data_IF_806382806285
#
_entry.id   IF_806382806285
#
_cell.length_a   1.000
_cell.length_b   1.000
_cell.length_c   1.000
_cell.angle_alpha   90.00
_cell.angle_beta   90.00
_cell.angle_gamma   90.00
#
_symmetry.space_group_name_H-M   'P 1'
#
loop_
_entity.id
_entity.type
_entity.pdbx_description
1 polymer ?
#
# COMPACT_ATOMS: atom_id res chain seq x y z
N UNK A 1 28.03 10.23 -16.73
CA UNK A 1 26.42 9.89 -17.72
C UNK A 1 25.98 11.09 -18.47
N UNK A 2 25.38 10.78 -19.04
CA UNK A 2 24.13 12.11 -19.15
C UNK A 2 23.51 12.36 -18.17
N UNK A 3 22.78 13.34 -18.21
CA UNK A 3 21.49 13.93 -16.94
C UNK A 3 20.38 13.16 -17.11
N UNK A 4 20.12 12.89 -18.33
CA UNK A 4 18.81 11.76 -18.68
C UNK A 4 19.35 10.13 -17.76
N UNK A 5 20.68 10.13 -18.78
CA UNK A 5 21.03 8.28 -17.81
C UNK A 5 20.94 8.31 -16.92
N UNK A 6 21.24 9.73 -15.53
CA UNK A 6 21.00 9.40 -14.34
C UNK A 6 20.00 9.52 -13.96
N UNK A 7 19.05 10.28 -14.53
CA UNK A 7 17.63 10.01 -14.38
C UNK A 7 17.01 8.88 -14.17
N UNK A 8 16.78 8.15 -15.25
CA UNK A 8 16.80 6.71 -15.98
C UNK A 8 17.28 5.57 -14.79
N UNK A 9 18.51 5.79 -14.44
CA UNK A 9 19.33 5.00 -13.57
C UNK A 9 18.60 5.15 -12.28
N UNK A 10 18.36 6.27 -11.64
CA UNK A 10 17.59 6.39 -10.36
C UNK A 10 16.31 6.11 -9.97
N UNK A 11 15.20 5.94 -11.55
CA UNK A 11 14.03 5.26 -11.17
C UNK A 11 14.48 4.10 -11.71
N UNK A 12 15.39 3.20 -12.22
CA UNK A 12 15.80 1.72 -12.06
C UNK A 12 15.72 1.30 -10.69
N UNK A 13 16.82 2.00 -10.21
CA UNK A 13 17.30 1.50 -8.85
C UNK A 13 16.09 1.91 -7.87
N UNK A 14 15.24 2.70 -8.05
CA UNK A 14 14.16 3.03 -6.81
C UNK A 14 12.85 2.16 -7.29
N UNK A 15 12.68 1.68 -8.66
CA UNK A 15 11.60 0.83 -8.51
C UNK A 15 12.29 -1.11 -7.75
N UNK A 16 13.62 -1.29 -8.51
CA UNK A 16 14.13 -2.64 -7.93
C UNK A 16 14.10 -2.10 -6.28
N UNK A 17 14.63 -1.59 -5.65
CA UNK A 17 14.69 -1.43 -3.94
C UNK A 17 13.17 -1.36 -3.75
N UNK A 18 12.23 -0.79 -4.00
CA UNK A 18 11.08 -0.81 -3.65
C UNK A 18 10.33 -2.27 -3.93
N UNK A 19 10.67 -2.81 -5.15
CA UNK A 19 10.07 -4.18 -5.62
C UNK A 19 10.55 -5.32 -4.13
N UNK A 20 11.90 -5.15 -4.04
CA UNK A 20 12.49 -6.21 -2.95
C UNK A 20 12.12 -6.00 -1.58
N UNK A 21 12.03 -4.56 -1.22
CA UNK A 21 11.26 -4.65 0.26
C UNK A 21 9.85 -4.87 -0.03
N UNK A 22 9.08 -4.40 -1.14
CA UNK A 22 7.47 -4.46 -0.81
C UNK A 22 7.27 -5.84 -0.91
N UNK A 23 8.06 -6.76 -1.73
CA UNK A 23 7.75 -7.98 -1.76
C UNK A 23 8.18 -8.61 -0.56
N UNK A 24 9.11 -8.20 0.30
CA UNK A 24 9.17 -8.86 1.74
C UNK A 24 8.20 -8.61 2.22
N UNK A 25 7.62 -7.45 2.22
CA UNK A 25 6.83 -6.70 3.27
C UNK A 25 5.16 -7.52 3.15
N UNK A 26 5.05 -7.40 2.04
CA UNK A 26 3.37 -8.14 1.37
C UNK A 26 3.32 -9.63 1.65
N UNK A 27 4.42 -10.25 1.45
CA UNK A 27 4.77 -11.65 1.64
C UNK A 27 4.41 -11.97 3.60
N UNK A 28 5.48 -11.22 3.98
CA UNK A 28 5.08 -11.05 5.36
C UNK A 28 3.70 -11.18 5.67
N UNK A 29 2.80 -10.05 5.03
CA UNK A 29 1.47 -9.53 5.65
C UNK A 29 0.51 -10.73 5.25
N UNK A 30 0.59 -11.13 3.87
CA UNK A 30 0.16 -12.13 3.70
C UNK A 30 -0.11 -13.54 4.68
N UNK A 31 0.84 -14.32 5.34
CA UNK A 31 1.11 -15.08 5.80
C UNK A 31 0.97 -14.84 7.94
N UNK A 32 1.11 -13.02 7.71
CA UNK A 32 0.93 -12.94 9.47
C UNK A 32 -0.33 -13.49 10.37
N UNK A 33 -1.22 -13.63 9.70
CA UNK A 33 -2.38 -14.02 10.26
C UNK A 33 -2.31 -15.46 10.63
N UNK A 34 -1.88 -16.31 9.41
CA UNK A 34 -1.99 -17.41 9.58
C UNK A 34 -0.81 -18.03 10.22
N UNK A 35 0.32 -17.62 10.73
CA UNK A 35 1.48 -17.71 10.80
C UNK A 35 1.09 -17.50 12.83
N UNK A 36 1.00 -16.14 13.15
CA UNK A 36 0.47 -15.81 14.81
C UNK A 36 -0.64 -16.89 14.85
N UNK A 37 -1.76 -17.62 14.46
CA UNK A 37 -2.69 -18.27 14.34
C UNK A 37 -1.80 -19.63 15.06
N UNK A 38 -0.62 -20.04 14.44
CA UNK A 38 -0.15 -21.35 14.50
C UNK A 38 0.59 -21.70 15.18
N UNK A 39 1.07 -20.35 16.57
CA UNK A 39 1.38 -19.97 17.70
C UNK A 39 0.76 -20.78 18.79
N UNK A 40 0.82 -21.95 19.20
CA UNK A 40 0.18 -22.53 20.29
C UNK A 40 0.95 -22.29 21.75
N UNK A 41 1.45 -21.36 21.84
CA UNK A 41 1.41 -20.60 23.17
C UNK A 41 0.49 -20.04 24.34
N UNK A 42 0.79 -20.58 25.20
CA UNK A 42 -0.51 -20.55 26.51
C UNK A 42 -0.19 -19.07 26.99
N UNK A 43 0.70 -18.16 26.69
CA UNK A 43 1.25 -16.53 27.14
C UNK A 43 1.01 -15.57 25.77
N UNK A 44 0.49 -16.07 24.64
CA UNK A 44 0.29 -15.18 23.50
C UNK A 44 -0.82 -15.18 22.85
N UNK A 45 -1.71 -14.52 23.14
CA UNK A 45 -3.09 -13.95 22.26
C UNK A 45 -3.21 -13.13 21.38
N UNK A 46 -2.18 -12.46 20.46
CA UNK A 46 -1.88 -12.25 19.39
C UNK A 46 -3.27 -11.94 18.46
N UNK A 47 -3.47 -10.91 17.31
CA UNK A 47 -4.14 -11.04 16.32
C UNK A 47 -3.32 -10.20 15.41
N UNK A 48 -2.60 -11.49 14.40
CA UNK A 48 -2.20 -10.57 12.92
C UNK A 48 -3.00 -9.39 12.11
N UNK A 49 -4.54 -9.46 12.31
CA UNK A 49 -5.16 -8.31 11.95
C UNK A 49 -5.15 -7.21 12.69
N UNK A 50 -5.04 -7.34 14.12
CA UNK A 50 -4.74 -6.62 15.26
C UNK A 50 -3.22 -5.48 14.89
N UNK A 51 -2.54 -6.33 14.71
CA UNK A 51 -1.09 -6.19 14.44
C UNK A 51 -1.00 -4.85 12.76
N UNK A 52 -1.45 -5.27 11.99
CA UNK A 52 -1.95 -4.81 10.67
C UNK A 52 -2.64 -3.51 10.93
N UNK A 53 -3.47 -3.29 11.76
CA UNK A 53 -4.66 -2.07 12.15
C UNK A 53 -3.67 -1.04 12.38
N UNK A 54 -3.13 -1.72 13.43
CA UNK A 54 -1.78 -0.59 14.34
C UNK A 54 -0.76 -0.45 13.52
N UNK A 55 -0.53 -1.15 12.59
CA UNK A 55 0.57 -0.66 11.25
C UNK A 55 0.00 0.54 10.63
N UNK A 56 -1.07 0.11 9.99
CA UNK A 56 -1.77 1.03 8.94
C UNK A 56 -1.82 2.64 9.42
N UNK A 57 -2.80 1.88 10.99
CA UNK A 57 -3.04 3.53 11.82
C UNK A 57 -2.20 4.43 11.91
N UNK A 58 -1.06 3.81 12.53
CA UNK A 58 0.47 4.89 12.93
C UNK A 58 1.11 4.98 11.21
N UNK A 59 0.87 4.28 10.00
CA UNK A 59 1.31 4.68 8.81
C UNK A 59 0.53 6.03 8.77
N UNK A 60 -0.88 5.77 8.66
CA UNK A 60 -1.93 6.80 8.28
C UNK A 60 -1.40 8.27 9.01
N UNK A 61 -1.18 8.35 10.23
CA UNK A 61 -0.74 9.55 10.98
C UNK A 61 0.44 9.86 10.56
N UNK A 62 1.64 8.57 10.41
CA UNK A 62 3.08 9.25 9.40
C UNK A 62 3.07 9.70 8.08
N UNK A 63 1.77 9.64 6.95
CA UNK A 63 1.85 9.87 6.15
C UNK A 63 1.92 11.75 6.48
N UNK A 64 0.93 12.10 7.04
CA UNK A 64 0.69 13.41 7.18
C UNK A 64 2.13 14.33 7.58
N UNK A 65 2.81 13.56 7.68
CA UNK A 65 4.02 14.35 8.72
C UNK A 65 5.25 14.17 7.62
N UNK A 66 5.41 13.20 7.04
CA UNK A 66 5.96 12.64 6.15
C UNK A 66 6.42 13.93 5.08
N UNK A 67 6.07 14.80 4.74
CA UNK A 67 6.65 15.53 3.51
C UNK A 67 7.34 16.53 4.29
N UNK A 68 7.19 17.01 5.77
CA UNK A 68 8.00 17.75 6.22
C UNK A 68 8.71 17.49 7.08
N UNK A 69 9.00 15.90 7.54
CA UNK A 69 10.67 14.83 7.89
C UNK A 69 11.39 14.97 6.21
N UNK A 70 10.43 15.04 4.87
CA UNK A 70 11.40 14.55 3.96
C UNK A 70 11.81 15.91 3.49
N UNK A 71 11.87 16.64 3.57
CA UNK A 71 12.35 18.34 3.62
C UNK A 71 12.76 18.80 4.51
N UNK A 72 13.27 17.85 5.98
CA UNK A 72 14.51 18.65 6.80
C UNK A 72 15.72 17.62 5.88
N UNK A 73 15.17 16.12 6.74
CA UNK A 73 16.42 14.91 6.76
C UNK A 73 16.61 14.80 5.27
N UNK A 74 15.95 14.77 3.99
CA UNK A 74 16.29 14.89 2.60
C UNK A 74 15.19 13.80 2.24
N UNK A 75 15.21 13.21 1.04
CA UNK A 75 14.69 11.77 0.30
C UNK A 75 15.31 10.75 0.57
N UNK A 76 16.50 10.51 0.45
CA UNK A 76 17.34 9.39 -0.13
C UNK A 76 17.60 8.97 1.77
N UNK A 77 18.14 9.72 2.82
CA UNK A 77 18.38 9.51 4.42
C UNK A 77 16.64 8.82 4.73
N UNK A 78 15.87 9.22 4.31
CA UNK A 78 14.43 9.28 4.79
C UNK A 78 14.14 7.99 4.34
N UNK A 79 14.27 7.50 2.79
CA UNK A 79 13.75 6.20 2.28
C UNK A 79 14.88 4.92 2.61
N UNK A 80 15.59 5.30 3.16
CA UNK A 80 16.94 4.49 3.97
C UNK A 80 16.82 4.32 5.33
N UNK A 81 16.29 5.04 6.36
CA UNK A 81 15.82 5.03 7.46
C UNK A 81 14.61 4.02 7.54
N UNK A 82 13.32 4.15 6.70
CA UNK A 82 11.92 3.39 6.60
C UNK A 82 12.87 2.23 5.97
N UNK A 83 13.65 1.74 5.08
CA UNK A 83 13.68 0.56 4.46
C UNK A 83 14.25 -0.08 5.89
N UNK A 84 15.22 0.41 6.77
CA UNK A 84 15.89 -0.41 7.67
C UNK A 84 14.43 -0.65 8.55
N UNK A 85 13.02 0.58 8.95
CA UNK A 85 12.00 0.15 9.63
C UNK A 85 11.44 -1.17 9.34
N UNK A 86 11.45 -1.10 7.57
CA UNK A 86 10.47 -2.23 7.29
C UNK A 86 11.82 -3.81 7.33
N UNK A 87 12.63 -4.00 7.07
CA UNK A 87 13.97 -5.13 7.45
C UNK A 87 13.89 -5.53 8.85
N UNK A 88 13.92 -4.58 9.60
CA UNK A 88 13.42 -4.90 10.90
C UNK A 88 11.96 -5.42 11.64
N UNK A 89 11.10 -4.99 10.97
CA UNK A 89 9.88 -5.34 11.17
C UNK A 89 9.50 -6.48 10.49
N UNK A 90 10.03 -7.23 9.41
CA UNK A 90 10.40 -8.76 8.88
C UNK A 90 11.14 -9.41 10.12
N UNK A 91 12.52 -9.09 10.13
CA UNK A 91 13.60 -9.84 11.33
C UNK A 91 12.79 -10.16 12.65
N UNK A 92 11.79 -9.40 13.13
CA UNK A 92 11.31 -9.87 14.17
C UNK A 92 10.26 -11.19 14.16
N UNK A 93 9.76 -11.65 12.84
CA UNK A 93 9.56 -12.71 12.34
C UNK A 93 10.28 -13.94 12.90
N UNK A 94 11.28 -13.54 12.94
CA UNK A 94 11.84 -14.68 13.29
C UNK A 94 12.62 -15.47 14.65
N UNK A 95 12.20 -14.58 15.67
CA UNK A 95 12.19 -14.72 17.24
C UNK A 95 10.89 -13.78 17.77
N UNK A 96 9.77 -14.18 18.35
CA UNK A 96 8.66 -13.32 18.59
C UNK A 96 8.98 -13.51 20.21
N UNK A 97 8.36 -12.10 21.15
CA UNK A 97 8.43 -11.92 22.14
C UNK A 97 7.20 -11.49 22.45
N UNK A 98 6.07 -11.54 23.20
CA UNK A 98 4.91 -10.65 23.44
C UNK A 98 4.60 -9.24 23.25
N UNK A 99 5.54 -8.75 24.03
CA UNK A 99 6.09 -7.50 24.83
C UNK A 99 6.21 -6.91 23.39
N UNK A 100 7.36 -7.71 22.82
CA UNK A 100 7.87 -7.20 20.96
C UNK A 100 7.23 -6.93 20.10
N UNK A 101 6.08 -8.21 20.21
CA UNK A 101 5.07 -7.75 19.22
C UNK A 101 4.08 -6.80 18.79
N UNK A 102 3.45 -6.18 20.52
CA UNK A 102 2.29 -4.93 20.01
C UNK A 102 3.96 -3.61 20.16
N UNK A 103 5.21 -3.92 20.48
CA UNK A 103 5.81 -2.55 20.80
C UNK A 103 6.95 -2.21 19.14
N UNK A 104 6.76 -3.35 18.23
CA UNK A 104 7.47 -3.17 17.15
C UNK A 104 5.83 -3.64 16.20
N UNK A 105 5.22 -3.95 15.93
CA UNK A 105 3.79 -3.52 15.51
C UNK A 105 3.79 -1.77 15.80
N UNK A 106 4.38 -1.27 16.80
CA UNK A 106 4.48 0.24 17.05
C UNK A 106 5.34 0.52 16.28
N UNK A 107 6.50 0.08 16.21
CA UNK A 107 7.79 -0.15 15.12
C UNK A 107 7.77 -0.96 13.88
N UNK A 108 6.29 -1.75 13.76
CA UNK A 108 6.26 -2.49 12.95
C UNK A 108 6.33 -3.87 13.21
N UNK A 109 5.18 -4.75 14.20
CA UNK A 109 4.89 -5.72 14.03
C UNK A 109 6.24 -7.27 14.60
N UNK A 110 6.28 -7.48 15.45
CA UNK A 110 6.88 -9.30 15.32
C UNK A 110 6.10 -10.06 15.57
N UNK A 111 7.11 -11.35 15.25
CA UNK A 111 6.46 -12.85 15.42
C UNK A 111 7.64 -13.99 14.96
N UNK A 112 7.23 -15.17 15.02
CA UNK A 112 8.00 -16.33 15.62
C UNK A 112 7.68 -17.81 15.15
N UNK A 113 8.19 -18.47 15.30
CA UNK A 113 9.04 -19.91 15.55
C UNK A 113 8.50 -21.00 15.24
N UNK A 114 9.37 -21.49 13.86
CA UNK A 114 9.31 -22.99 14.06
C UNK A 114 10.26 -23.52 13.07
N UNK A 115 11.77 -24.27 13.05
CA UNK A 115 12.52 -24.61 12.12
C UNK A 115 12.15 -23.63 10.49
N UNK A 116 11.21 -24.44 9.99
CA UNK A 116 10.92 -23.67 8.37
C UNK A 116 10.55 -22.33 8.51
N UNK A 117 10.08 -21.85 9.50
CA UNK A 117 9.33 -20.31 9.20
C UNK A 117 10.80 -19.93 9.19
N UNK A 118 11.55 -20.02 10.30
CA UNK A 118 12.31 -19.40 10.39
C UNK A 118 13.62 -19.23 9.28
N UNK A 119 13.76 -19.87 8.60
CA UNK A 119 14.16 -19.76 7.43
C UNK A 119 13.53 -19.26 6.23
N UNK A 120 12.18 -19.22 5.94
CA UNK A 120 11.45 -18.09 5.67
C UNK A 120 11.75 -16.85 5.51
N UNK A 121 11.54 -16.27 7.02
CA UNK A 121 11.79 -14.82 7.27
C UNK A 121 12.84 -14.52 7.33
N UNK A 122 14.29 -15.48 7.57
CA UNK A 122 15.60 -14.87 7.32
C UNK A 122 15.78 -14.07 5.83
N UNK A 123 15.26 -15.42 4.92
CA UNK A 123 15.29 -15.09 3.38
C UNK A 123 14.78 -13.90 2.99
N UNK A 124 13.50 -13.34 3.46
CA UNK A 124 12.33 -12.54 3.37
C UNK A 124 13.39 -11.33 4.44
N UNK A 125 13.90 -10.81 5.18
CA UNK A 125 15.11 -10.17 5.54
C UNK A 125 15.58 -9.85 5.65
N UNK A 126 16.68 -10.74 4.79
CA UNK A 126 17.80 -10.47 3.65
C UNK A 126 17.32 -9.99 1.92
N UNK A 127 16.29 -10.36 1.79
CA UNK A 127 15.40 -9.35 1.31
C UNK A 127 14.99 -8.10 0.92
N UNK A 128 14.80 -7.36 2.05
CA UNK A 128 14.14 -6.41 2.20
C UNK A 128 15.67 -5.58 2.67
N UNK A 129 16.74 -6.21 3.57
CA UNK A 129 17.87 -5.13 3.55
C UNK A 129 18.67 -5.06 2.64
N UNK A 130 18.60 -5.95 1.25
CA UNK A 130 18.90 -5.96 -0.36
C UNK A 130 18.28 -4.27 -0.50
N UNK A 131 17.50 -4.27 -0.78
CA UNK A 131 16.69 -3.85 -1.21
C UNK A 131 16.52 -2.11 -0.69
N UNK A 132 16.65 -2.17 0.66
CA UNK A 132 17.21 -0.97 1.68
C UNK A 132 18.50 -0.27 1.22
N UNK A 133 19.09 -1.38 1.31
CA UNK A 133 21.03 -0.93 0.79
C UNK A 133 20.76 -0.37 -1.08
N UNK A 134 20.27 -0.78 -1.81
CA UNK A 134 20.09 -0.33 -2.85
C UNK A 134 19.68 1.51 -3.12
N UNK A 135 18.94 2.06 -2.35
CA UNK A 135 18.59 2.80 -1.82
C UNK A 135 19.57 4.00 -1.36
N UNK A 136 20.84 3.62 -1.52
CA UNK A 136 22.13 4.40 -1.42
C UNK A 136 22.95 4.51 -2.51
N UNK A 137 22.15 3.38 -3.73
CA UNK A 137 22.66 3.34 -5.19
C UNK A 137 22.20 4.76 -5.81
N UNK A 138 21.20 5.63 -5.23
CA UNK A 138 20.52 6.63 -6.02
C UNK A 138 21.19 7.85 -5.80
N UNK A 139 21.53 8.02 -7.13
CA UNK A 139 22.44 9.43 -7.01
C UNK A 139 21.63 10.99 -7.26
N UNK A 140 22.60 12.13 -6.09
CA UNK A 140 21.75 13.13 -6.26
C UNK A 140 21.62 13.58 -7.32
N UNK A 141 20.88 14.53 -7.46
CA UNK A 141 20.52 15.23 -9.19
C UNK A 141 21.56 16.34 -8.58
N UNK A 142 22.46 16.38 -10.06
CA UNK A 142 23.58 17.72 -10.17
C UNK A 142 22.19 18.93 -10.09
N UNK A 143 22.77 19.62 -9.11
CA UNK A 143 22.59 20.63 -8.77
C UNK A 143 23.20 22.03 -9.72
N UNK A 144 22.12 22.16 -11.10
CA UNK A 144 22.59 22.96 -11.78
C UNK A 144 23.30 24.31 -10.69
N UNK A 145 24.58 24.74 -10.99
CA UNK A 145 25.77 25.94 -10.96
C UNK A 145 24.66 27.16 -10.48
N UNK A 146 24.03 27.37 -10.00
CA UNK A 146 23.67 29.17 -10.35
C UNK A 146 24.42 29.86 -9.35
N UNK A 147 25.35 30.45 -10.20
CA UNK A 147 26.44 31.11 -9.77
C UNK A 147 26.98 31.29 -8.60
N UNK A 148 28.37 31.07 -8.71
CA UNK A 148 29.14 31.53 -7.41
C UNK A 148 29.03 32.73 -6.42
N UNK A 149 29.14 32.64 -5.42
CA UNK A 149 30.16 34.16 -4.45
C UNK A 149 30.46 34.29 -3.78
N UNK A 150 31.77 33.73 -3.32
CA UNK A 150 32.85 34.06 -2.46
C UNK A 150 32.24 34.34 -1.43
N UNK A 151 31.78 33.91 -0.02
CA UNK A 151 31.66 34.88 1.24
C UNK A 151 32.57 33.74 2.39
N UNK A 152 33.48 34.75 3.24
CA UNK A 152 33.84 34.32 4.07
C UNK A 152 33.41 33.47 5.53
N UNK A 153 34.10 32.78 6.10
CA UNK A 153 33.97 31.56 7.22
C UNK A 153 33.62 32.46 8.47
N UNK A 154 32.67 33.22 9.12
CA UNK A 154 32.47 33.68 10.30
C UNK A 154 31.48 33.79 10.79
N UNK A 155 30.13 33.17 10.32
CA UNK A 155 28.81 33.15 9.72
C UNK A 155 28.10 31.67 10.02
N UNK A 156 28.48 30.87 10.24
CA UNK A 156 27.99 29.47 10.18
C UNK A 156 26.75 29.38 11.58
N UNK A 157 26.89 29.72 12.61
CA UNK A 157 26.10 29.52 13.53
C UNK A 157 24.95 30.06 13.54
N UNK A 158 24.88 31.42 12.59
CA UNK A 158 23.52 32.07 12.49
C UNK A 158 22.98 31.47 11.12
N UNK A 159 23.39 30.92 10.73
CA UNK A 159 22.96 30.42 9.05
C UNK A 159 22.36 28.95 9.07
N UNK A 160 22.36 28.40 9.83
CA UNK A 160 21.89 26.98 10.04
C UNK A 160 20.75 27.34 11.27
N UNK A 161 20.91 28.61 12.24
CA UNK A 161 19.21 28.67 13.00
C UNK A 161 18.68 29.40 12.03
N UNK A 162 18.43 29.91 10.85
CA UNK A 162 17.61 30.62 9.92
C UNK A 162 17.07 29.72 8.85
N UNK A 163 18.30 28.65 8.79
CA UNK A 163 17.73 27.82 7.55
C UNK A 163 17.30 27.01 8.21
N UNK A 164 17.00 26.22 9.57
CA UNK A 164 15.89 25.43 9.92
C UNK A 164 14.97 26.09 10.58
N UNK A 165 14.70 27.13 11.08
CA UNK A 165 13.74 28.29 10.92
C UNK A 165 12.78 28.03 10.34
N UNK A 166 13.18 28.20 8.48
CA UNK A 166 12.79 28.68 7.90
C UNK A 166 12.46 27.11 6.46
N UNK A 167 13.17 26.19 7.22
CA UNK A 167 12.93 24.63 6.97
C UNK A 167 11.20 24.50 7.85
N UNK A 168 11.34 24.99 8.97
CA UNK A 168 10.52 24.34 10.28
C UNK A 168 8.72 25.37 9.52
N UNK A 169 9.47 26.40 8.76
CA UNK A 169 8.19 27.51 8.83
C UNK A 169 7.32 27.27 7.28
N UNK A 170 8.33 26.18 6.69
CA UNK A 170 7.86 25.35 5.37
C UNK A 170 7.18 23.88 5.57
N UNK A 171 7.55 23.52 6.44
CA UNK A 171 6.92 22.29 6.88
C UNK A 171 5.39 22.54 7.19
N UNK A 172 5.20 23.75 8.27
CA UNK A 172 4.10 23.95 8.42
C UNK A 172 2.81 24.80 7.81
N UNK A 173 3.68 25.00 6.65
CA UNK A 173 2.77 25.48 5.89
C UNK A 173 2.73 24.61 4.65
N UNK A 174 3.83 23.43 4.60
CA UNK A 174 2.98 22.25 3.76
C UNK A 174 1.43 21.48 4.67
N UNK A 175 1.87 21.69 5.81
CA UNK A 175 0.64 20.80 7.03
C UNK A 175 -0.72 21.45 6.50
N UNK A 176 -0.64 22.59 6.25
CA UNK A 176 -1.48 23.53 6.57
C UNK A 176 -1.94 23.56 5.06
N UNK A 177 -1.45 23.65 3.65
CA UNK A 177 -1.50 23.54 2.47
C UNK A 177 -2.65 22.18 2.25
N UNK A 178 -2.21 20.97 2.87
CA UNK A 178 -2.27 19.39 3.20
C UNK A 178 -3.90 19.34 3.80
N UNK A 179 -4.11 20.21 4.80
CA UNK A 179 -5.11 20.08 5.55
C UNK A 179 -6.36 20.89 4.74
N UNK A 180 -5.66 22.37 3.59
CA UNK A 180 -6.76 22.82 3.08
C UNK A 180 -7.22 21.90 1.74
N UNK A 181 -6.46 21.68 1.38
CA UNK A 181 -6.74 20.27 -0.15
C UNK A 181 -7.63 19.04 0.53
N UNK A 182 -7.49 18.76 1.90
CA UNK A 182 -8.67 17.94 2.59
C UNK A 182 -9.75 18.27 2.60
N UNK A 183 -10.31 19.09 2.21
CA UNK A 183 -11.32 20.25 2.10
C UNK A 183 -12.05 20.62 1.18
N UNK A 184 -11.62 20.11 0.10
CA UNK A 184 -11.50 20.81 -1.41
C UNK A 184 -13.29 19.50 -2.12
N UNK A 185 -13.65 19.54 -2.82
CA UNK A 185 -14.98 18.67 -3.62
C UNK A 185 -14.24 17.46 -4.50
N UNK A 186 -13.58 17.77 -4.86
CA UNK A 186 -12.43 16.88 -5.94
C UNK A 186 -11.83 16.07 -4.76
N UNK A 187 -11.22 16.14 -3.88
CA UNK A 187 -10.34 15.42 -2.97
C UNK A 187 -11.10 14.80 -2.00
N UNK A 188 -12.34 15.19 -1.85
CA UNK A 188 -13.41 14.73 -0.81
C UNK A 188 -13.88 13.22 -1.64
N UNK A 189 -14.46 13.48 -2.88
CA UNK A 189 -14.89 12.73 -4.04
C UNK A 189 -13.74 11.74 -4.59
N UNK A 190 -12.75 11.99 -4.51
CA UNK A 190 -11.58 11.08 -4.15
C UNK A 190 -11.05 10.29 -3.42
N UNK A 191 -11.10 10.83 -1.97
CA UNK A 191 -11.30 10.02 -0.80
C UNK A 191 -12.43 8.76 -0.75
N UNK A 192 -13.42 9.13 -1.40
CA UNK A 192 -14.39 7.84 -1.74
C UNK A 192 -13.65 6.39 -2.42
N UNK A 193 -12.85 7.07 -3.09
CA UNK A 193 -12.73 6.04 -4.15
C UNK A 193 -10.95 5.50 -2.91
N UNK A 194 -10.72 6.24 -2.90
CA UNK A 194 -9.42 6.17 -1.86
C UNK A 194 -9.58 5.42 -1.01
N UNK A 195 -10.72 5.71 -0.22
CA UNK A 195 -11.48 4.90 0.73
C UNK A 195 -11.31 2.98 0.53
N UNK A 196 -12.31 3.36 -0.93
CA UNK A 196 -12.34 1.48 -1.08
C UNK A 196 -10.89 0.78 -1.59
N UNK A 197 -10.47 1.68 -2.43
CA UNK A 197 -8.85 0.80 -2.21
C UNK A 197 -8.22 0.78 -1.22
N UNK A 198 -8.39 1.03 0.20
CA UNK A 198 -7.72 0.42 1.38
C UNK A 198 -8.44 -0.61 2.09
N UNK A 199 -9.76 -0.40 1.61
CA UNK A 199 -10.19 -1.49 2.18
C UNK A 199 -9.96 -3.15 1.55
N UNK A 200 -9.82 -2.89 0.30
CA UNK A 200 -9.77 -3.62 -0.74
C UNK A 200 -7.63 -4.17 -0.78
N UNK A 201 -7.05 -3.57 -0.79
CA UNK A 201 -5.81 -3.37 -0.02
C UNK A 201 -5.59 -4.72 1.19
N UNK A 202 -5.94 -4.22 2.45
CA UNK A 202 -6.44 -5.20 3.50
C UNK A 202 -7.32 -6.68 3.02
N UNK A 203 -7.77 -6.56 2.30
CA UNK A 203 -8.62 -7.61 1.54
C UNK A 203 -7.68 -9.03 1.03
N UNK A 204 -7.17 -8.21 -0.04
CA UNK A 204 -6.00 -9.00 -1.11
C UNK A 204 -4.59 -9.02 -0.31
N UNK A 205 -4.30 -8.40 0.90
CA UNK A 205 -2.91 -8.32 1.13
C UNK A 205 -2.85 -9.45 2.17
N UNK A 206 -3.79 -9.48 3.33
CA UNK A 206 -4.37 -10.14 4.05
C UNK A 206 -5.30 -11.29 4.71
N UNK A 207 -6.59 -10.97 4.62
CA UNK A 207 -7.95 -11.51 5.14
C UNK A 207 -8.16 -12.53 3.91
N UNK A 208 -7.91 -12.64 2.75
CA UNK A 208 -7.80 -13.53 1.12
C UNK A 208 -6.97 -14.54 1.38
N UNK A 209 -5.86 -14.58 1.83
CA UNK A 209 -4.81 -15.11 2.06
C UNK A 209 -5.00 -16.28 3.46
N UNK A 210 -5.16 -15.64 4.29
CA UNK A 210 -5.87 -16.00 5.56
C UNK A 210 -7.43 -17.25 4.84
N UNK A 211 -8.13 -16.53 4.52
CA UNK A 211 -9.63 -17.35 4.01
C UNK A 211 -9.05 -18.58 3.09
N UNK A 212 -7.94 -18.53 2.08
CA UNK A 212 -7.33 -19.78 1.49
C UNK A 212 -6.41 -20.73 2.50
N UNK A 213 -5.92 -20.10 3.54
CA UNK A 213 -5.21 -20.98 4.44
C UNK A 213 -6.23 -21.64 5.68
N UNK A 214 -7.20 -21.34 5.66
CA UNK A 214 -8.44 -21.37 6.95
C UNK A 214 -9.74 -22.49 6.14
N UNK A 215 -9.26 -22.86 4.76
CA UNK A 215 -10.10 -23.43 3.72
C UNK A 215 -10.01 -25.28 3.90
N UNK A 216 -10.35 -25.83 4.87
CA UNK A 216 -9.25 -27.32 4.94
C UNK A 216 -9.66 -28.25 3.91
N UNK A 217 -11.12 -28.17 2.90
CA UNK A 217 -11.34 -28.38 1.54
C UNK A 217 -10.52 -28.34 0.76
N UNK A 218 -9.58 -27.64 0.63
CA UNK A 218 -8.37 -27.22 -0.35
C UNK A 218 -7.40 -28.61 -0.16
N UNK A 219 -7.62 -29.44 1.10
CA UNK A 219 -6.77 -30.41 1.53
C UNK A 219 -5.63 -30.09 1.77
N UNK A 220 -3.96 -30.97 1.62
CA UNK A 220 -3.07 -30.51 2.08
C UNK A 220 -2.10 -29.65 1.86
N UNK A 221 -2.70 -29.17 0.61
CA UNK A 221 -1.66 -28.37 -0.01
C UNK A 221 -2.55 -26.50 0.18
N UNK A 222 -3.44 -26.29 1.44
CA UNK A 222 -4.25 -25.26 1.44
C UNK A 222 -2.97 -24.18 1.93
N UNK A 223 -1.54 -24.17 2.71
CA UNK A 223 -0.82 -23.64 3.07
C UNK A 223 0.05 -23.22 1.96
N UNK A 224 0.21 -23.59 1.11
CA UNK A 224 1.18 -23.51 -0.14
C UNK A 224 0.30 -22.25 -1.50
N UNK A 225 -1.11 -22.69 -1.38
CA UNK A 225 -1.65 -21.81 -2.01
C UNK A 225 -1.66 -20.31 -1.83
N UNK A 226 -1.54 -20.33 -0.21
CA UNK A 226 -1.49 -18.82 -0.01
C UNK A 226 -0.28 -18.32 -0.85
N UNK A 227 1.06 -18.75 -0.61
CA UNK A 227 1.70 -17.87 -1.87
C UNK A 227 1.46 -17.93 -3.33
N UNK A 228 0.93 -19.05 -3.59
CA UNK A 228 0.50 -18.99 -5.00
C UNK A 228 -0.26 -18.02 -5.59
N UNK A 229 -1.26 -17.76 -4.46
CA UNK A 229 -2.24 -16.88 -4.36
C UNK A 229 -1.28 -15.22 -4.49
N UNK A 230 -0.13 -14.84 -3.48
CA UNK A 230 0.38 -13.79 -3.80
C UNK A 230 1.27 -13.60 -4.83
N UNK A 231 1.76 -14.77 -5.64
CA UNK A 231 2.32 -14.74 -6.93
C UNK A 231 1.18 -14.38 -8.12
N UNK A 232 -0.17 -14.51 -7.67
CA UNK A 232 -1.31 -14.36 -8.77
C UNK A 232 -1.49 -12.75 -8.77
N UNK A 233 -1.95 -12.43 -7.57
CA UNK A 233 -2.33 -11.28 -6.96
C UNK A 233 -1.01 -10.07 -7.87
N UNK A 234 0.20 -10.60 -7.77
CA UNK A 234 1.46 -9.34 -8.11
C UNK A 234 1.40 -9.93 -9.76
N UNK A 235 0.94 -10.84 -10.53
CA UNK A 235 0.90 -11.09 -11.72
C UNK A 235 0.01 -10.10 -12.32
N UNK A 236 -1.11 -10.14 -11.63
CA UNK A 236 -2.27 -9.57 -12.34
C UNK A 236 -2.36 -7.81 -12.06
N UNK A 237 -1.16 -7.38 -10.57
CA UNK A 237 -0.61 -5.56 -10.77
C UNK A 237 0.06 -5.18 -11.82
N UNK A 238 0.85 -6.50 -12.30
CA UNK A 238 2.10 -5.72 -12.48
C UNK A 238 1.06 -5.82 -14.26
N UNK A 239 0.41 -6.53 -14.87
CA UNK A 239 -0.25 -6.59 -16.10
C UNK A 239 -1.35 -5.44 -16.27
N UNK A 240 -2.00 -5.31 -14.73
CA UNK A 240 -2.67 -4.26 -14.91
C UNK A 240 -1.64 -2.61 -15.05
N UNK A 241 -1.00 -2.84 -14.36
CA UNK A 241 -0.08 -1.49 -14.40
C UNK A 241 0.78 -1.21 -15.40
N UNK A 242 1.10 -2.17 -15.58
CA UNK A 242 2.23 -2.00 -17.36
C UNK A 242 1.17 -2.03 -18.57
N UNK A 243 0.23 -2.86 -18.83
CA UNK A 243 -0.76 -2.36 -19.31
C UNK A 243 -1.45 -0.76 -19.69
N UNK A 244 -2.56 -0.39 -18.72
CA UNK A 244 -3.09 1.06 -18.40
C UNK A 244 -1.79 1.83 -18.27
N UNK A 245 -1.02 1.67 -17.45
CA UNK A 245 0.28 3.00 -17.89
C UNK A 245 0.79 3.06 -18.51
N UNK A 246 0.87 2.34 -19.71
CA UNK A 246 1.43 2.41 -21.06
C UNK A 246 0.21 3.01 -22.14
N UNK A 247 -0.99 2.26 -21.76
CA UNK A 247 -1.95 3.15 -22.86
C UNK A 247 -2.58 4.30 -22.16
N UNK A 248 -2.12 4.76 -21.01
CA UNK A 248 -2.45 6.18 -20.58
C UNK A 248 -1.99 7.42 -20.92
N UNK A 249 -0.59 6.81 -21.71
CA UNK A 249 0.04 7.95 -22.99
C UNK A 249 -0.50 7.89 -23.77
N UNK A 250 -1.29 7.02 -24.94
CA UNK A 250 -2.15 7.25 -25.79
C UNK A 250 -3.47 7.67 -25.53
N UNK A 251 -3.59 9.70 -25.55
CA UNK A 251 -4.62 10.25 -25.04
C UNK A 251 -6.03 9.71 -25.22
N UNK A 252 -6.33 8.55 -26.33
CA UNK A 252 -7.53 8.03 -26.62
C UNK A 252 -7.87 7.12 -25.95
N UNK A 253 -7.39 6.81 -24.60
CA UNK A 253 -7.99 5.79 -23.97
C UNK A 253 -7.85 6.54 -22.15
N UNK A 254 -9.55 7.00 -22.10
CA UNK A 254 -9.47 7.63 -20.73
C UNK A 254 -9.82 7.21 -19.81
N UNK A 255 -9.67 7.42 -18.11
CA UNK A 255 -9.30 7.03 -17.00
C UNK A 255 -10.69 6.14 -16.80
N UNK A 256 -11.64 6.46 -17.08
CA UNK A 256 -12.70 5.84 -16.74
C UNK A 256 -13.07 4.24 -17.13
N UNK A 257 -12.98 4.01 -18.78
CA UNK A 257 -12.33 3.08 -18.88
C UNK A 257 -12.00 1.87 -17.94
N UNK A 258 -11.01 2.49 -17.53
CA UNK A 258 -9.87 1.54 -16.80
C UNK A 258 -10.19 1.41 -15.27
N UNK A 259 -10.79 2.02 -15.12
CA UNK A 259 -11.73 1.87 -13.29
C UNK A 259 -13.25 1.20 -13.48
N UNK A 260 -13.68 1.22 -14.90
CA UNK A 260 -14.66 0.51 -14.65
C UNK A 260 -14.65 -1.01 -14.97
N UNK A 261 -13.74 -1.19 -16.05
CA UNK A 261 -13.08 -2.73 -16.14
C UNK A 261 -12.43 -3.04 -14.81
N UNK A 262 -11.76 -2.22 -14.08
CA UNK A 262 -11.54 -2.89 -12.04
C UNK A 262 -12.48 -2.87 -11.41
N UNK A 263 -13.58 -2.24 -11.56
CA UNK A 263 -14.95 -2.41 -10.98
C UNK A 263 -15.22 -3.92 -11.49
N UNK A 264 -15.44 -3.85 -12.50
CA UNK A 264 -16.23 -5.74 -12.99
C UNK A 264 -15.28 -6.61 -12.57
N UNK A 265 -14.10 -6.80 -13.03
CA UNK A 265 -13.63 -7.40 -12.20
C UNK A 265 -13.50 -8.02 -10.87
N UNK A 266 -13.14 -6.65 -10.04
CA UNK A 266 -13.35 -6.98 -8.64
C UNK A 266 -14.87 -7.44 -8.70
N UNK A 267 -15.93 -6.78 -8.75
CA UNK A 267 -17.31 -7.58 -8.61
C UNK A 267 -17.81 -9.20 -9.05
N UNK A 268 -16.74 -9.71 -10.22
CA UNK A 268 -16.98 -10.91 -10.55
C UNK A 268 -15.79 -11.34 -9.57
N UNK A 269 -14.98 -11.04 -8.83
CA UNK A 269 -13.82 -11.75 -8.01
C UNK A 269 -14.37 -11.62 -6.80
N UNK A 270 -15.16 -10.68 -6.04
CA UNK A 270 -16.01 -10.81 -4.72
C UNK A 270 -17.38 -12.20 -5.35
N UNK A 271 -17.83 -12.14 -6.21
CA UNK A 271 -18.85 -13.11 -6.57
C UNK A 271 -18.31 -14.38 -6.29
N UNK A 272 -17.07 -14.43 -7.05
CA UNK A 272 -16.40 -16.08 -7.15
C UNK A 272 -15.98 -16.64 -5.90
N UNK A 273 -15.32 -15.72 -4.49
CA UNK A 273 -15.24 -15.24 -3.67
C UNK A 273 -16.21 -16.13 -2.61
N UNK A 274 -17.14 -15.09 -2.63
CA UNK A 274 -18.39 -15.47 -1.80
C UNK A 274 -18.98 -17.06 -2.64
N UNK A 275 -19.11 -17.75 -3.43
CA UNK A 275 -19.21 -18.67 -3.88
C UNK A 275 -18.07 -19.94 -3.33
N UNK A 276 -17.06 -19.56 -3.69
CA UNK A 276 -15.91 -20.83 -3.26
C UNK A 276 -15.17 -20.96 -2.19
N UNK A 277 -15.17 -19.49 -1.11
CA UNK A 277 -15.45 -19.85 0.13
C UNK A 277 -15.81 -19.86 1.47
N UNK A 278 -15.96 -20.58 2.22
CA UNK A 278 -16.64 -20.48 3.26
C UNK A 278 -16.88 -19.12 4.30
N UNK A 279 -17.79 -18.95 4.48
CA UNK A 279 -17.94 -17.37 5.19
C UNK A 279 -17.62 -17.13 6.66
N UNK A 280 -16.97 -18.48 7.09
CA UNK A 280 -16.13 -17.89 8.40
C UNK A 280 -14.88 -18.02 8.54
N UNK A 281 -14.36 -18.50 7.18
CA UNK A 281 -13.12 -18.61 6.98
C UNK A 281 -12.08 -17.36 6.99
N UNK A 282 -12.09 -16.42 7.73
CA UNK A 282 -11.37 -14.72 7.80
C UNK A 282 -11.60 -14.90 9.46
N UNK A 283 -12.61 -15.53 10.29
CA UNK A 283 -12.23 -15.70 11.70
C UNK A 283 -11.98 -17.50 12.11
N UNK A 284 -11.77 -18.36 11.06
CA UNK A 284 -11.56 -19.50 11.42
C UNK A 284 -10.57 -19.75 12.42
N UNK A 285 -11.05 -20.78 13.27
CA UNK A 285 -9.89 -20.92 14.09
C UNK A 285 -8.27 -21.53 13.87
N UNK A 286 -7.32 -22.26 14.58
CA UNK A 286 -6.29 -22.45 14.44
C UNK A 286 -6.26 -23.87 13.41
N UNK A 287 -7.57 -24.77 13.33
CA UNK A 287 -6.96 -25.53 12.56
C UNK A 287 -8.22 -25.81 11.20
N UNK A 288 -8.81 -24.30 11.06
CA UNK A 288 -9.37 -24.08 10.23
C UNK A 288 -10.46 -24.11 10.02
N UNK A 289 -11.10 -24.40 9.00
CA UNK A 289 -12.85 -24.53 9.15
C UNK A 289 -13.28 -25.72 7.91
N UNK A 290 -14.80 -26.70 8.03
CA UNK A 290 -14.87 -27.29 7.49
C UNK A 290 -16.32 -26.70 6.62
N UNK A 291 -16.63 -25.97 7.43
CA UNK A 291 -17.88 -25.37 6.91
C UNK A 291 -18.17 -25.07 5.15
N UNK A 292 -19.11 -24.94 4.92
CA UNK A 292 -19.21 -25.34 3.58
C UNK A 292 -19.72 -24.26 2.54
N UNK A 293 -18.86 -23.89 1.52
CA UNK A 293 -19.08 -22.72 0.85
C UNK A 293 -20.58 -23.32 -0.20
N UNK A 294 -20.97 -22.30 -1.15
CA UNK A 294 -21.78 -22.39 -1.72
C UNK A 294 -21.51 -23.30 -2.39
N UNK A 295 -20.26 -23.45 -3.30
CA UNK A 295 -19.96 -24.14 -4.54
C UNK A 295 -19.10 -25.23 -3.81
N UNK A 296 -18.46 -26.40 -4.40
CA UNK A 296 -17.53 -27.24 -4.37
C UNK A 296 -16.22 -26.25 -4.21
N UNK A 297 -15.39 -26.14 -3.21
CA UNK A 297 -14.09 -25.40 -2.89
C UNK A 297 -13.33 -25.59 -4.09
N UNK A 298 -13.00 -24.76 -4.89
CA UNK A 298 -12.01 -25.48 -5.90
C UNK A 298 -10.98 -24.01 -5.87
N UNK A 299 -9.35 -24.70 -6.30
CA UNK A 299 -8.14 -24.47 -5.89
C UNK A 299 -7.82 -23.12 -7.32
N UNK A 300 -8.92 -23.77 -8.12
CA UNK A 300 -8.88 -22.47 -9.43
C UNK A 300 -9.02 -21.67 -9.31
N UNK A 301 -10.38 -21.65 -9.13
CA UNK A 301 -11.60 -20.26 -8.69
C UNK A 301 -10.41 -19.83 -7.60
N UNK A 302 -10.04 -20.58 -6.45
CA UNK A 302 -9.27 -19.11 -5.74
C UNK A 302 -8.00 -18.58 -6.39
N UNK A 303 -7.24 -19.35 -7.05
CA UNK A 303 -5.98 -18.32 -7.80
C UNK A 303 -6.63 -17.31 -9.04
N UNK A 304 -7.85 -17.88 -9.66
CA UNK A 304 -8.43 -16.96 -10.49
C UNK A 304 -8.66 -15.33 -10.12
N UNK A 305 -9.51 -15.92 -8.77
CA UNK A 305 -9.51 -14.65 -8.21
C UNK A 305 -8.64 -13.78 -7.66
N UNK A 306 -7.39 -14.05 -7.01
CA UNK A 306 -6.18 -13.84 -6.39
C UNK A 306 -5.56 -12.66 -7.60
N UNK A 307 -5.98 -13.65 -9.10
CA UNK A 307 -5.23 -12.71 -10.16
C UNK A 307 -6.28 -11.26 -10.50
N UNK A 308 -7.88 -11.43 -10.38
CA UNK A 308 -8.93 -10.89 -10.76
C UNK A 308 -8.37 -9.61 -9.93
N UNK A 309 -8.60 -9.61 -8.48
CA UNK A 309 -7.85 -8.96 -7.36
C UNK A 309 -6.97 -8.22 -7.57
N UNK A 310 -5.85 -8.41 -7.81
CA UNK A 310 -4.34 -7.74 -8.12
C UNK A 310 -5.04 -7.11 -9.01
N UNK A 311 -5.53 -7.20 -10.62
CA UNK A 311 -5.73 -7.20 -11.74
C UNK A 311 -6.33 -6.08 -11.44
N UNK A 312 -7.77 -5.90 -10.66
CA UNK A 312 -8.25 -4.50 -9.95
C UNK A 312 -7.90 -3.62 -9.27
N UNK A 313 -6.90 -4.21 -8.46
CA UNK A 313 -6.59 -3.08 -7.70
C UNK A 313 -5.00 -2.23 -8.57
N UNK A 314 -4.75 -2.61 -9.22
CA UNK A 314 -3.82 -1.81 -10.06
C UNK A 314 -5.05 -1.03 -11.60
N UNK A 315 -6.12 -1.54 -11.59
CA UNK A 315 -6.78 -0.42 -12.43
C UNK A 315 -6.67 0.83 -11.80
N UNK A 316 -7.41 0.49 -10.32
CA UNK A 316 -7.86 2.13 -9.38
C UNK A 316 -6.36 2.96 -9.15
N UNK A 317 -5.65 2.01 -9.04
CA UNK A 317 -4.24 2.54 -8.21
C UNK A 317 -3.82 3.76 -9.23
N UNK A 318 -3.39 3.26 -10.68
CA UNK A 318 -2.99 3.60 -11.49
C UNK A 318 -3.93 5.09 -11.94
N UNK A 319 -5.06 4.82 -11.72
CA UNK A 319 -6.06 5.91 -12.50
C UNK A 319 -5.76 6.99 -11.14
N UNK A 320 -6.33 6.28 -10.20
CA UNK A 320 -5.95 7.44 -8.90
C UNK A 320 -4.74 8.61 -9.04
N UNK A 321 -3.45 7.48 -8.97
CA UNK A 321 -2.39 8.61 -8.96
C UNK A 321 -2.22 9.58 -10.39
N UNK A 322 -2.61 8.94 -11.20
CA UNK A 322 -3.01 9.83 -12.44
C UNK A 322 -4.09 10.99 -12.49
N UNK A 323 -5.18 10.53 -12.21
CA UNK A 323 -5.93 11.93 -12.06
C UNK A 323 -5.15 12.71 -10.80
N UNK A 324 -4.79 12.51 -10.12
CA UNK A 324 -4.32 13.11 -8.29
C UNK A 324 -3.21 14.08 -8.98
N UNK A 325 -2.21 13.13 -9.48
CA UNK A 325 -0.67 13.75 -10.40
C UNK A 325 -1.66 15.52 -11.54
N UNK A 326 -2.67 15.03 -12.13
CA UNK A 326 -3.30 15.96 -13.25
C UNK A 326 -3.71 17.14 -12.46
N UNK A 327 -5.31 16.80 -11.49
CA UNK A 327 -5.30 17.66 -10.65
C UNK A 327 -4.67 19.00 -9.68
N UNK A 328 -3.45 17.94 -9.43
CA UNK A 328 -2.75 18.92 -8.30
C UNK A 328 -1.19 18.97 -8.70
N UNK A 329 -1.05 18.77 -10.16
CA UNK A 329 0.34 18.67 -10.26
C UNK A 329 1.07 20.02 -9.78
N UNK A 330 0.82 21.53 -8.91
CA UNK A 330 1.56 22.39 -8.33
C UNK A 330 1.71 21.85 -6.69
N UNK A 331 1.09 21.07 -6.50
CA UNK A 331 0.54 20.18 -5.03
C UNK A 331 0.57 18.95 -4.88
N UNK A 332 1.51 18.08 -5.77
CA UNK A 332 1.58 17.07 -5.92
C UNK A 332 2.11 16.26 -4.45
N UNK A 333 2.85 16.65 -3.52
CA UNK A 333 2.86 16.06 -2.76
C UNK A 333 2.13 15.81 -1.85
N UNK A 334 1.75 17.15 -1.22
CA UNK A 334 0.24 17.04 -0.10
C UNK A 334 -0.67 16.13 -0.85
N UNK A 335 -1.11 16.18 -2.11
CA UNK A 335 -1.95 15.46 -2.68
C UNK A 335 -1.99 13.75 -2.65
N UNK A 336 -0.59 13.69 -2.69
CA UNK A 336 -0.31 11.97 -2.27
C UNK A 336 -0.31 11.83 -0.98
N UNK A 337 -0.31 12.66 -0.19
CA UNK A 337 0.05 12.53 1.33
C UNK A 337 -1.63 12.04 2.04
N UNK A 338 -2.52 12.92 1.75
CA UNK A 338 -3.61 12.78 1.97
C UNK A 338 -4.25 11.49 1.21
N UNK A 339 -3.78 11.44 -0.49
CA UNK A 339 -4.29 9.76 -0.45
C UNK A 339 -3.72 8.87 0.59
N UNK A 340 -2.69 8.65 0.33
CA UNK A 340 -1.87 7.68 1.54
C UNK A 340 -2.74 7.83 2.97
N UNK A 341 -3.11 8.61 3.42
CA UNK A 341 -3.52 8.74 4.67
C UNK A 341 -4.82 8.34 4.64
N UNK A 342 -5.82 8.46 3.84
CA UNK A 342 -7.00 8.11 3.42
C UNK A 342 -6.87 6.83 3.68
N UNK A 343 -6.08 6.15 3.11
CA UNK A 343 -5.74 4.49 2.38
C UNK A 343 -5.43 3.80 3.49
N UNK A 344 -4.75 4.24 4.13
CA UNK A 344 -3.88 3.64 5.26
C UNK A 344 -5.04 3.54 6.36
N UNK A 345 -5.78 4.66 6.57
CA UNK A 345 -6.89 4.81 7.93
C UNK A 345 -7.89 3.69 7.49
N UNK A 346 -8.55 4.01 6.25
CA UNK A 346 -9.42 2.67 5.95
C UNK A 346 -8.65 1.36 5.78
N UNK A 347 -7.33 1.05 5.39
CA UNK A 347 -6.82 -0.10 5.81
C UNK A 347 -6.81 -0.62 7.08
N UNK A 348 -6.46 0.23 7.90
CA UNK A 348 -6.37 0.02 9.18
C UNK A 348 -7.91 -0.45 10.20
N UNK A 349 -8.72 0.85 9.49
CA UNK A 349 -10.68 -0.04 10.31
C UNK A 349 -10.85 -1.19 9.64
N UNK A 350 -9.97 -1.80 8.22
CA UNK A 350 -10.81 -3.03 7.69
C UNK A 350 -10.05 -4.42 8.51
N UNK A 351 -8.54 -3.83 8.46
CA UNK A 351 -7.91 -5.09 9.38
C UNK A 351 -8.66 -5.25 10.80
N UNK A 352 -9.07 -4.26 11.36
CA UNK A 352 -9.50 -4.24 13.10
C UNK A 352 -10.48 -5.08 12.58
N UNK A 353 -11.82 -4.76 11.75
CA UNK A 353 -12.92 -5.49 11.25
C UNK A 353 -12.74 -6.75 10.61
N UNK A 354 -11.71 -7.22 10.19
CA UNK A 354 -11.21 -8.37 10.14
C UNK A 354 -11.12 -9.48 11.31
N UNK A 355 -11.47 -8.87 12.29
CA UNK A 355 -11.14 -9.83 13.40
C UNK A 355 -12.85 -10.64 13.61
N UNK A 356 -13.45 -9.59 13.53
CA UNK A 356 -15.15 -10.03 14.20
C UNK A 356 -16.18 -10.14 12.81
N UNK A 357 -15.82 -9.70 11.41
CA UNK A 357 -16.68 -9.91 10.35
C UNK A 357 -16.46 -11.14 10.10
N UNK A 358 -17.75 -12.08 9.21
CA UNK A 358 -18.10 -13.04 8.39
C UNK A 358 -17.73 -12.88 7.25
N UNK A 359 -16.65 -13.59 6.29
CA UNK A 359 -16.67 -13.27 4.92
C UNK A 359 -17.23 -11.91 3.64
N UNK A 360 -18.60 -12.64 4.20
CA UNK A 360 -19.88 -12.11 3.18
C UNK A 360 -20.13 -10.49 3.53
N UNK A 361 -19.99 -10.25 5.19
CA UNK A 361 -20.05 -8.60 5.30
C UNK A 361 -18.94 -8.21 4.69
N UNK A 362 -18.07 -8.22 4.94
CA UNK A 362 -16.63 -7.70 4.04
C UNK A 362 -16.54 -7.61 2.83
N UNK A 363 -17.01 -8.72 2.02
CA UNK A 363 -17.52 -8.66 0.59
C UNK A 363 -18.66 -7.37 0.22
N UNK A 364 -19.72 -8.12 1.24
CA UNK A 364 -20.59 -6.78 1.27
C UNK A 364 -20.36 -4.99 1.22
N UNK A 365 -19.20 -4.88 2.49
CA UNK A 365 -18.95 -3.66 2.61
C UNK A 365 -17.71 -3.20 1.12
N UNK A 366 -17.10 -3.91 0.40
CA UNK A 366 -16.55 -3.88 -0.83
C UNK A 366 -16.90 -3.42 -2.13
N UNK A 367 -18.27 -3.84 -1.94
CA UNK A 367 -18.78 -3.84 -3.34
C UNK A 367 -20.01 -2.71 -3.10
N UNK A 368 -20.00 -2.13 -1.93
CA UNK A 368 -21.05 -0.71 -1.80
C UNK A 368 -20.10 0.45 -1.40
N UNK A 369 -19.22 -0.01 -1.16
CA UNK A 369 -17.59 1.47 -1.40
C UNK A 369 -17.02 1.65 -2.76
N UNK A 370 -16.68 0.09 -3.45
CA UNK A 370 -16.56 0.30 -4.80
C UNK A 370 -17.37 1.09 -5.56
N UNK A 371 -18.81 0.49 -5.30
CA UNK A 371 -19.68 1.56 -6.20
C UNK A 371 -19.67 2.73 -6.10
N UNK A 372 -20.01 3.25 -5.00
CA UNK A 372 -19.85 4.76 -4.76
C UNK A 372 -17.98 4.99 -5.13
N UNK A 373 -17.07 4.65 -4.68
CA UNK A 373 -16.24 4.97 -5.07
C UNK A 373 -16.04 4.95 -6.84
N UNK A 374 -16.15 3.70 -7.75
CA UNK A 374 -16.56 4.09 -9.21
C UNK A 374 -17.32 5.74 -9.91
N UNK A 375 -18.78 6.03 -8.55
CA UNK A 375 -19.64 6.52 -9.48
C UNK A 375 -18.37 8.01 -8.83
N UNK A 376 -18.31 8.10 -7.71
CA UNK A 376 -17.09 9.52 -7.53
C UNK A 376 -16.02 9.88 -8.50
N UNK A 377 -15.17 8.97 -8.54
CA UNK A 377 -13.73 9.07 -9.63
C UNK A 377 -14.20 9.31 -11.06
N UNK A 378 -15.58 9.06 -11.84
CA UNK A 378 -16.32 9.26 -12.67
C UNK A 378 -16.54 10.84 -12.63
N UNK A 379 -17.26 11.38 -11.72
CA UNK A 379 -17.82 12.56 -11.58
C UNK A 379 -16.71 13.52 -11.56
N UNK A 380 -15.41 12.97 -10.84
CA UNK A 380 -14.33 14.03 -10.53
C UNK A 380 -13.74 14.32 -11.92
N UNK A 381 -13.65 12.82 -12.52
CA UNK A 381 -12.97 12.97 -14.16
C UNK A 381 -14.21 13.28 -15.15
N UNK A 382 -15.36 13.27 -14.94
CA UNK A 382 -15.86 14.20 -16.25
C UNK A 382 -15.53 15.93 -15.80
N UNK A 383 -15.47 16.19 -14.36
CA UNK A 383 -15.37 17.43 -14.50
C UNK A 383 -14.40 18.13 -15.23
N UNK A 384 -13.47 17.30 -14.43
CA UNK A 384 -12.05 17.73 -15.09
C UNK A 384 -11.41 18.36 -16.15
N UNK A 385 -12.49 16.56 -17.13
CA UNK A 385 -12.58 16.66 -18.98
C UNK A 385 -13.11 17.83 -19.57
N UNK A 386 -14.42 18.10 -18.87
CA UNK A 386 -15.36 19.11 -18.91
C UNK A 386 -14.29 20.62 -18.74
N UNK A 387 -13.40 20.34 -17.65
CA UNK A 387 -13.11 22.08 -17.69
C UNK A 387 -11.78 21.86 -18.32
N UNK A 388 -10.52 21.12 -19.43
CA UNK A 388 -10.05 20.90 -20.01
C UNK A 388 -10.44 21.35 -21.51
N UNK A 389 -11.66 20.98 -21.99
CA UNK A 389 -12.61 20.85 -22.89
C UNK A 389 -12.81 22.63 -23.38
N UNK A 390 -12.91 23.53 -22.33
CA UNK A 390 -13.61 24.67 -22.19
C UNK A 390 -11.97 25.75 -22.47
N UNK A 391 -10.61 25.08 -22.95
CA UNK A 391 -9.60 25.66 -22.82
C UNK A 391 -9.16 26.28 -21.86
N UNK A 392 -9.59 26.21 -20.32
CA UNK A 392 -8.76 26.54 -19.12
C UNK A 392 -7.79 25.59 -18.95
N UNK A 393 -6.89 25.93 -18.40
CA UNK A 393 -5.59 25.49 -17.41
C UNK A 393 -6.33 25.03 -16.55
N UNK A 394 -6.65 23.89 -15.78
CA UNK A 394 -7.23 23.25 -14.77
C UNK A 394 -6.03 23.71 -13.36
N UNK A 395 -6.36 25.03 -13.19
CA UNK A 395 -5.43 25.60 -11.87
C UNK A 395 -6.52 25.46 -10.23
N UNK A 396 -5.28 24.67 -9.59
CA UNK A 396 -5.92 24.35 -8.15
C UNK A 396 -6.43 25.31 -7.58
N UNK A 397 -7.53 25.31 -7.13
CA UNK A 397 -8.56 26.54 -6.17
C UNK A 397 -7.73 26.15 -4.94
#
# INVERSE_FOLDING_TARGET
MSPESKKLFNIIILGVAFMFMFTAFQTCGNVAQTVIRSLNRTDFHGSGYTSMAIIYGVFSASNLITPSVVAIVGPQLSMFASGLFYSMYIAVFIQPFPWSFYTASVFIGIAAAESDRRTVFIALTVISLVGTVLFFLIRKPDSENVLGEDESSDDQDMEVNESAQNNLTKAVDAFKKSFKLCVTKEMLLLSITTAYTGLELTFFSGVYGTCIGATNKFGAEEKSLIGLSGIFIGIGEILGGSLFGLLSKNNRFGRNPVVLLGILVHFIAFYLIFLNMPGDAPIAPVKGTDSSAYIKSSKEVAILCSFLLGLGDSCFNTQLLSILGFLYSEDSAPAFAIFKFVQSICAAVAFFYSNYLLLHWQLLVMVIFGFFGTISFFTVEWEAAAFVARGSDYRSI
#
